data_IF_313619509392
#
_entry.id   IF_313619509392
#
_cell.length_a   1.000
_cell.length_b   1.000
_cell.length_c   1.000
_cell.angle_alpha   90.00
_cell.angle_beta   90.00
_cell.angle_gamma   90.00
#
_symmetry.space_group_name_H-M   'P 1'
#
loop_
_entity.id
_entity.type
_entity.pdbx_description
1 polymer ?
#
# COMPACT_ATOMS: atom_id res chain seq x y z
N UNK A 1 3.73 -9.79 9.81
CA UNK A 1 3.79 -8.72 8.53
C UNK A 1 4.55 -9.11 7.94
N UNK A 2 4.81 -10.32 7.39
CA UNK A 2 6.43 -10.59 6.55
C UNK A 2 6.21 -9.76 4.86
N UNK A 3 4.96 -10.02 4.46
CA UNK A 3 4.49 -9.48 3.06
C UNK A 3 5.22 -7.94 3.09
N UNK A 4 5.18 -7.38 4.81
CA UNK A 4 5.29 -5.41 4.80
C UNK A 4 6.79 -4.98 4.38
N UNK A 5 7.64 -5.28 3.36
CA UNK A 5 8.48 -4.94 2.29
C UNK A 5 7.83 -4.47 0.86
N UNK A 6 7.10 -5.37 0.53
CA UNK A 6 6.44 -4.82 -0.60
C UNK A 6 6.04 -3.67 -1.42
N UNK A 7 6.47 -3.35 -2.44
CA UNK A 7 5.24 -2.38 -3.44
C UNK A 7 4.00 -2.72 -3.26
N UNK A 8 2.45 -1.71 -2.81
CA UNK A 8 1.63 -1.71 -2.50
C UNK A 8 1.27 -0.80 -4.05
N UNK A 9 0.58 -1.24 -4.81
CA UNK A 9 -0.17 -0.16 -5.50
C UNK A 9 -1.83 -0.08 -5.07
N UNK A 10 -2.18 1.21 -4.91
CA UNK A 10 -3.76 1.27 -4.36
C UNK A 10 -4.23 2.55 -5.26
N UNK A 11 -5.32 2.15 -5.48
CA UNK A 11 -6.58 3.22 -5.79
C UNK A 11 -6.82 3.92 -4.81
N UNK A 12 -6.78 5.75 -5.55
CA UNK A 12 -7.38 6.86 -4.85
C UNK A 12 -8.01 6.79 -3.68
N UNK A 13 -9.64 6.24 -3.69
CA UNK A 13 -10.30 6.03 -2.43
C UNK A 13 -9.58 5.15 -1.62
N UNK A 14 -8.91 3.86 -1.44
CA UNK A 14 -8.45 3.41 -0.60
C UNK A 14 -6.99 4.35 0.44
N UNK A 15 -6.21 5.44 -0.61
CA UNK A 15 -5.58 6.21 -0.16
C UNK A 15 -6.17 7.17 0.43
N UNK A 16 -7.55 7.42 0.35
CA UNK A 16 -8.68 8.14 1.03
C UNK A 16 -8.94 7.99 2.03
N UNK A 17 -9.40 6.20 2.22
CA UNK A 17 -9.78 5.65 3.45
C UNK A 17 -9.03 5.75 4.86
N UNK A 18 -7.51 5.46 4.23
CA UNK A 18 -6.43 4.67 5.08
C UNK A 18 -5.79 6.60 5.87
N UNK A 19 -5.82 8.25 5.00
CA UNK A 19 -5.71 8.97 5.31
C UNK A 19 -6.74 9.59 6.24
N UNK A 20 -8.15 9.33 6.08
CA UNK A 20 -9.27 9.68 7.15
C UNK A 20 -8.86 9.00 8.41
N UNK A 21 -8.90 7.73 8.21
CA UNK A 21 -8.49 6.52 9.74
C UNK A 21 -7.51 7.27 10.42
N UNK A 22 -6.13 7.42 9.74
CA UNK A 22 -4.97 7.84 10.22
C UNK A 22 -5.68 9.17 11.47
N UNK A 23 -5.81 10.15 10.77
CA UNK A 23 -6.42 11.67 11.25
C UNK A 23 -7.10 11.30 12.42
N UNK A 24 -8.20 10.51 12.31
CA UNK A 24 -9.27 9.83 13.42
C UNK A 24 -8.50 9.09 14.65
N UNK A 25 -7.34 8.84 14.48
CA UNK A 25 -6.91 7.53 15.35
C UNK A 25 -5.65 8.16 15.87
N UNK A 26 -4.98 8.64 15.40
CA UNK A 26 -3.20 9.67 16.06
C UNK A 26 -3.55 10.62 15.99
N UNK A 27 -2.76 11.45 16.73
CA UNK A 27 -1.85 12.01 17.36
C UNK A 27 -1.06 13.07 16.22
N UNK A 28 -1.89 14.89 16.06
CA UNK A 28 -0.54 15.17 15.04
C UNK A 28 1.14 14.85 15.31
N UNK A 29 1.59 14.80 16.80
CA UNK A 29 3.13 14.48 16.97
C UNK A 29 3.25 12.92 16.24
N UNK A 30 2.34 12.15 16.09
CA UNK A 30 2.17 10.65 15.52
C UNK A 30 2.09 10.45 14.03
N UNK A 31 1.36 11.60 13.42
CA UNK A 31 1.08 11.84 12.60
C UNK A 31 2.32 12.26 11.48
N UNK A 32 3.12 12.95 12.19
CA UNK A 32 4.25 14.35 12.02
C UNK A 32 5.56 13.01 11.36
N UNK A 33 5.59 12.31 12.86
CA UNK A 33 6.45 11.19 12.98
C UNK A 33 6.03 9.83 11.72
N UNK A 34 4.92 10.12 11.04
CA UNK A 34 4.37 8.78 10.19
C UNK A 34 5.06 9.58 8.64
N UNK A 35 4.63 11.14 8.48
CA UNK A 35 5.58 11.50 7.61
C UNK A 35 6.68 11.16 7.45
N UNK A 36 7.51 11.71 8.28
CA UNK A 36 8.67 11.21 8.25
C UNK A 36 9.37 10.13 7.68
N UNK A 37 8.69 9.17 8.56
CA UNK A 37 8.63 7.75 8.00
C UNK A 37 8.40 7.46 6.50
N UNK A 38 7.29 7.76 5.75
CA UNK A 38 6.51 8.29 4.62
C UNK A 38 8.07 8.60 3.68
N UNK A 39 8.22 9.76 4.35
CA UNK A 39 9.50 10.44 3.55
C UNK A 39 10.90 9.94 3.22
N UNK A 40 11.29 9.57 4.48
CA UNK A 40 12.73 8.46 4.20
C UNK A 40 12.12 6.96 3.64
N UNK A 41 10.90 6.49 3.48
CA UNK A 41 11.12 5.42 2.41
C UNK A 41 10.59 5.42 1.49
N UNK A 42 10.10 6.56 0.52
CA UNK A 42 10.07 7.32 -0.74
C UNK A 42 11.61 7.72 -1.01
N UNK A 43 12.40 7.98 -0.13
CA UNK A 43 14.00 9.02 -0.38
C UNK A 43 14.64 7.33 -0.79
N UNK A 44 14.71 6.24 0.41
CA UNK A 44 15.25 5.23 0.68
C UNK A 44 15.04 4.01 -1.38
N UNK A 45 13.98 4.68 -1.57
CA UNK A 45 13.28 3.40 -2.45
C UNK A 45 12.66 4.27 -4.06
N UNK A 46 13.27 5.45 -3.82
CA UNK A 46 12.92 6.63 -5.29
C UNK A 46 13.34 5.25 -6.44
N UNK A 47 14.63 4.99 -6.55
CA UNK A 47 15.17 4.20 -8.22
C UNK A 47 15.50 3.09 -7.64
N UNK A 48 14.49 2.46 -7.00
CA UNK A 48 14.85 0.68 -6.59
C UNK A 48 13.49 0.56 -7.47
N UNK A 49 13.17 -0.79 -7.63
CA UNK A 49 12.53 -1.48 -8.59
C UNK A 49 12.01 -2.72 -7.55
N UNK A 50 10.68 -3.15 -7.96
CA UNK A 50 9.99 -4.30 -7.07
C UNK A 50 11.07 -5.37 -6.70
N UNK A 51 11.40 -5.85 -7.12
CA UNK A 51 12.90 -6.91 -7.08
C UNK A 51 14.10 -6.38 -5.76
N UNK A 52 14.58 -5.29 -6.58
CA UNK A 52 15.89 -4.17 -5.70
C UNK A 52 15.11 -4.06 -4.46
N UNK A 53 13.78 -3.36 -4.23
CA UNK A 53 13.05 -3.13 -3.05
C UNK A 53 13.25 -4.44 -2.43
N UNK A 54 12.87 -5.45 -2.81
CA UNK A 54 12.79 -7.25 -2.32
C UNK A 54 14.45 -7.60 -1.27
N UNK A 55 15.00 -7.41 -2.43
CA UNK A 55 16.13 -7.79 -1.50
C UNK A 55 16.64 -6.82 -0.50
N UNK A 56 16.42 -5.57 -0.70
CA UNK A 56 16.99 -4.14 0.62
C UNK A 56 16.19 -4.30 1.84
N UNK A 57 15.20 -4.96 1.48
CA UNK A 57 14.18 -5.48 2.26
C UNK A 57 13.64 -3.89 3.65
N UNK A 58 13.26 -2.53 2.87
CA UNK A 58 12.94 -1.71 3.40
C UNK A 58 11.50 -1.38 4.34
N UNK A 59 11.21 -1.42 5.21
CA UNK A 59 9.90 -2.10 5.86
C UNK A 59 9.34 -0.95 5.17
N UNK A 60 7.80 -1.24 5.63
CA UNK A 60 6.76 -0.31 4.88
C UNK A 60 6.31 0.42 5.65
N UNK A 61 6.26 1.46 5.93
CA UNK A 61 5.70 3.01 6.66
C UNK A 61 4.92 2.88 8.00
N UNK A 62 3.88 1.86 7.71
CA UNK A 62 2.71 1.81 8.41
C UNK A 62 3.22 0.60 9.49
N UNK A 63 4.47 -0.04 9.37
CA UNK A 63 4.61 -1.24 10.32
C UNK A 63 5.07 -0.43 11.51
N UNK A 64 4.54 -1.16 12.64
CA UNK A 64 4.89 -0.40 14.17
C UNK A 64 6.07 -1.32 15.10
N UNK A 65 6.11 -1.09 15.90
CA UNK A 65 6.64 -1.88 17.11
C UNK A 65 5.62 -3.73 17.04
N UNK A 66 6.56 -4.54 17.04
CA UNK A 66 6.05 -6.31 17.36
C UNK A 66 5.93 -6.08 15.60
N UNK A 67 6.24 -5.96 14.29
CA UNK A 67 5.99 -5.90 13.06
C UNK A 67 4.03 -5.96 12.63
N UNK A 68 3.39 -5.01 13.71
CA UNK A 68 1.91 -4.99 13.54
C UNK A 68 1.62 -3.97 12.56
N UNK A 69 1.02 -3.96 11.67
CA UNK A 69 0.66 -3.07 10.84
C UNK A 69 -0.31 -2.33 11.07
N UNK A 70 0.04 -0.47 11.61
CA UNK A 70 -0.55 0.42 11.87
C UNK A 70 -2.72 0.51 11.63
N UNK A 71 -2.31 0.59 10.31
CA UNK A 71 -3.37 0.70 9.02
C UNK A 71 -4.11 -1.18 8.90
N UNK A 72 -3.67 -1.72 9.84
CA UNK A 72 -4.84 -3.49 9.73
C UNK A 72 -6.35 -3.72 9.36
N UNK A 73 -7.01 -2.25 9.90
CA UNK A 73 -8.30 -2.77 10.06
C UNK A 73 -8.86 -1.74 8.64
N UNK A 74 -7.83 -0.65 7.57
CA UNK A 74 -8.22 -0.14 6.64
C UNK A 74 -7.06 -0.35 5.33
N UNK A 75 -6.47 -2.05 5.63
CA UNK A 75 -5.81 -2.08 4.98
C UNK A 75 -5.99 -2.33 3.25
N UNK A 76 -5.56 -1.86 2.22
CA UNK A 76 -5.47 -1.64 0.82
C UNK A 76 -5.98 -3.31 0.44
N UNK A 77 -7.04 -3.59 -0.63
CA UNK A 77 -7.46 -4.48 -1.43
C UNK A 77 -5.93 -5.29 -1.87
N UNK A 78 -5.14 -5.02 -2.51
CA UNK A 78 -3.71 -5.83 -2.55
C UNK A 78 -3.26 -6.00 -1.20
N UNK A 79 -3.45 -5.42 -0.08
CA UNK A 79 -2.27 -5.96 1.09
C UNK A 79 -3.35 -7.46 2.01
N UNK A 80 -4.88 -7.40 1.57
CA UNK A 80 -5.50 -8.09 2.00
C UNK A 80 -5.91 -9.65 1.26
N UNK A 81 -5.18 -9.02 -0.20
CA UNK A 81 -5.07 -10.38 -1.09
C UNK A 81 -4.42 -11.02 -0.84
N UNK A 82 -2.71 -11.33 -0.03
CA UNK A 82 -2.32 -11.86 0.10
C UNK A 82 -1.98 -12.04 1.33
N UNK A 83 -2.37 -13.44 2.05
CA UNK A 83 -2.31 -14.18 2.83
C UNK A 83 -1.58 -15.70 2.56
N UNK A 84 -0.88 -16.10 3.92
CA UNK A 84 -0.15 -17.02 3.55
C UNK A 84 -0.98 -17.92 4.60
N UNK A 85 -1.07 -19.80 3.72
CA UNK A 85 -1.57 -20.59 5.37
C UNK A 85 -0.59 -21.13 6.05
N UNK A 86 0.86 -21.00 5.77
CA UNK A 86 2.00 -21.11 6.32
C UNK A 86 2.52 -19.77 6.73
N UNK A 87 2.73 -19.56 7.99
CA UNK A 87 3.56 -18.27 8.36
C UNK A 87 5.25 -18.71 8.21
N UNK A 88 5.71 -19.47 8.28
CA UNK A 88 6.95 -19.55 8.16
C UNK A 88 7.24 -19.57 7.08
N UNK A 89 6.73 -20.36 5.80
CA UNK A 89 7.00 -20.62 4.26
C UNK A 89 6.73 -19.35 3.82
N UNK A 90 6.09 -18.62 4.50
CA UNK A 90 5.93 -16.88 3.78
C UNK A 90 6.56 -16.38 4.22
N UNK A 91 7.10 -16.06 5.36
CA UNK A 91 8.82 -15.28 5.96
C UNK A 91 9.79 -16.03 5.11
N UNK A 92 10.02 -17.31 4.78
CA UNK A 92 10.89 -17.87 4.24
C UNK A 92 10.58 -17.28 2.71
N UNK A 93 9.98 -17.17 1.70
CA UNK A 93 9.55 -17.23 0.67
C UNK A 93 10.31 -15.47 0.58
N UNK A 94 9.64 -14.67 1.58
CA UNK A 94 9.93 -12.93 1.18
C UNK A 94 11.09 -12.74 2.00
N UNK A 95 11.34 -13.41 2.59
CA UNK A 95 13.40 -13.37 3.44
C UNK A 95 14.15 -13.93 2.42
N UNK A 96 14.03 -14.75 1.17
CA UNK A 96 14.74 -15.71 0.83
C UNK A 96 14.76 -15.24 -0.71
N UNK A 97 14.11 -14.42 -1.19
CA UNK A 97 13.50 -14.08 -2.73
C UNK A 97 14.67 -14.35 -3.42
N UNK A 98 14.53 -15.57 -4.28
CA UNK A 98 15.78 -16.46 -5.11
C UNK A 98 16.16 -15.12 -6.00
N UNK A 99 17.73 -15.64 -6.29
CA UNK A 99 18.40 -14.93 -7.07
C UNK A 99 17.88 -14.67 -8.63
N UNK A 100 17.00 -16.03 -8.70
CA UNK A 100 16.25 -16.19 -10.10
C UNK A 100 14.87 -15.89 -10.10
N UNK A 101 14.11 -14.98 -9.23
CA UNK A 101 12.68 -15.64 -9.43
C UNK A 101 11.26 -15.11 -8.23
N UNK A 102 10.44 -14.88 -8.66
CA UNK A 102 9.62 -13.91 -7.51
C UNK A 102 9.13 -14.97 -6.37
N UNK A 103 9.07 -14.68 -5.10
CA UNK A 103 8.68 -14.67 -3.98
C UNK A 103 7.02 -15.70 -4.16
N UNK A 104 7.38 -17.15 -4.20
CA UNK A 104 5.84 -17.89 -4.49
C UNK A 104 5.78 -17.92 -3.15
N UNK A 105 4.83 -17.23 -2.19
CA UNK A 105 4.02 -17.52 -0.74
C UNK A 105 3.07 -18.47 -1.41
N UNK A 106 2.89 -19.59 -0.52
CA UNK A 106 2.16 -20.71 -0.42
C UNK A 106 0.48 -19.70 -0.25
N UNK A 107 -0.38 -19.39 -0.98
CA UNK A 107 -1.58 -18.56 -0.21
C UNK A 107 -2.84 -19.35 -1.08
N UNK A 108 -4.13 -18.61 -0.21
CA UNK A 108 -5.22 -18.80 -0.74
C UNK A 108 -5.65 -18.35 -2.11
N UNK A 109 -5.63 -19.00 -3.16
CA UNK A 109 -5.39 -18.10 -4.87
C UNK A 109 -7.09 -18.02 -5.03
N UNK A 110 -8.27 -18.38 -4.30
CA UNK A 110 -9.26 -18.03 -4.38
C UNK A 110 -9.73 -16.42 -3.79
N UNK A 111 -9.18 -16.82 -2.79
CA UNK A 111 -9.09 -15.57 -2.00
C UNK A 111 -8.25 -14.21 -2.69
N UNK A 112 -7.11 -14.63 -3.21
CA UNK A 112 -6.76 -13.51 -4.12
C UNK A 112 -6.89 -13.27 -5.23
N UNK A 113 -7.52 -14.57 -6.48
CA UNK A 113 -8.26 -14.03 -7.38
C UNK A 113 -9.14 -13.15 -7.34
N UNK A 114 -10.25 -13.41 -6.17
CA UNK A 114 -11.41 -12.41 -5.76
C UNK A 114 -11.23 -10.93 -5.18
N UNK A 115 -10.39 -10.77 -4.66
CA UNK A 115 -9.43 -9.43 -3.88
C UNK A 115 -8.94 -8.72 -5.51
N UNK A 116 -8.22 -9.67 -5.98
CA UNK A 116 -7.40 -9.00 -7.28
C UNK A 116 -9.11 -8.29 -8.42
N UNK A 117 -9.88 -9.05 -8.66
CA UNK A 117 -11.41 -9.10 -9.19
C UNK A 117 -11.85 -7.94 -8.60
N UNK A 118 -11.96 -7.51 -7.88
CA UNK A 118 -12.36 -6.68 -7.12
C UNK A 118 -11.67 -5.24 -6.98
N UNK A 119 -10.12 -5.19 -7.16
CA UNK A 119 -9.81 -4.27 -7.15
C UNK A 119 -9.64 -3.91 -8.74
N UNK A 120 -9.59 -4.52 -9.76
CA UNK A 120 -9.87 -4.42 -11.30
C UNK A 120 -11.06 -3.65 -11.50
N UNK A 121 -11.91 -4.17 -10.94
CA UNK A 121 -13.64 -3.89 -11.15
C UNK A 121 -13.56 -2.40 -10.72
N UNK A 122 -13.35 -2.34 -9.25
CA UNK A 122 -13.37 -0.61 -8.88
C UNK A 122 -12.58 -0.11 -9.76
N UNK A 123 -11.28 -0.25 -10.28
CA UNK A 123 -10.28 0.64 -11.31
C UNK A 123 -11.33 0.82 -12.34
N UNK A 124 -11.92 -0.11 -12.92
CA UNK A 124 -13.23 -0.03 -14.20
C UNK A 124 -13.98 0.79 -13.59
N UNK A 125 -15.20 0.50 -13.09
CA UNK A 125 -16.12 1.37 -12.23
C UNK A 125 -15.75 3.12 -12.19
N UNK A 126 -14.31 3.20 -11.92
CA UNK A 126 -13.56 4.88 -11.28
C UNK A 126 -13.53 5.42 -12.95
N UNK A 127 -12.77 4.67 -13.74
CA UNK A 127 -12.52 4.69 -15.20
C UNK A 127 -13.81 5.19 -15.89
N UNK A 128 -14.98 4.31 -15.86
CA UNK A 128 -16.24 4.40 -16.30
C UNK A 128 -17.40 5.85 -15.90
N UNK A 129 -16.88 6.49 -14.09
CA UNK A 129 -17.66 7.32 -13.64
C UNK A 129 -16.34 8.70 -14.19
N UNK A 130 -15.39 8.75 -14.91
CA UNK A 130 -14.55 9.42 -15.17
C UNK A 130 -13.72 10.29 -14.07
N UNK A 131 -13.28 9.21 -12.82
CA UNK A 131 -12.91 8.96 -11.61
C UNK A 131 -11.29 8.63 -12.13
N UNK A 132 -10.31 9.41 -11.51
CA UNK A 132 -8.95 8.67 -11.60
C UNK A 132 -8.83 7.34 -11.07
N UNK A 133 -8.34 6.43 -11.67
CA UNK A 133 -8.33 4.91 -11.86
C UNK A 133 -7.06 4.76 -11.27
N UNK A 134 -6.06 5.33 -11.62
CA UNK A 134 -4.86 5.24 -11.69
C UNK A 134 -4.10 4.65 -10.53
N UNK A 135 -3.10 3.30 -10.81
CA UNK A 135 -2.80 2.72 -9.74
C UNK A 135 -1.96 3.96 -9.20
N UNK A 136 -2.00 3.66 -7.68
CA UNK A 136 -0.70 5.09 -6.94
C UNK A 136 0.19 4.12 -6.03
N UNK A 137 1.65 4.55 -5.68
CA UNK A 137 2.14 3.82 -4.82
C UNK A 137 1.43 4.50 -2.80
N UNK A 138 1.40 3.35 -2.52
CA UNK A 138 0.26 3.55 -1.24
C UNK A 138 1.09 4.28 -0.10
N UNK A 139 2.62 4.80 -0.11
CA UNK A 139 3.19 5.23 0.52
C UNK A 139 3.31 6.98 -0.35
N UNK A 140 3.29 7.31 -0.93
CA UNK A 140 3.15 8.07 -2.02
C UNK A 140 2.11 8.77 -1.73
N UNK A 141 0.78 8.00 -2.13
CA UNK A 141 -0.98 8.91 -1.97
C UNK A 141 -0.66 8.98 -0.90
N UNK A 142 -0.61 7.78 0.28
CA UNK A 142 -1.19 8.74 1.78
C UNK A 142 -0.07 9.80 2.14
N UNK A 143 1.01 9.83 1.96
CA UNK A 143 1.82 11.28 2.27
C UNK A 143 1.00 12.30 1.52
N UNK A 144 0.95 12.37 0.34
CA UNK A 144 0.36 13.60 -0.65
C UNK A 144 -1.42 13.99 -0.03
N UNK A 145 -2.01 12.63 0.44
CA UNK A 145 -2.93 13.11 1.20
C UNK A 145 -2.99 13.84 2.49
N UNK A 146 -1.99 12.96 3.56
CA UNK A 146 -1.76 14.18 4.39
C UNK A 146 -0.99 15.67 4.12
N UNK A 147 -0.66 15.80 3.63
CA UNK A 147 0.27 16.98 2.85
C UNK A 147 -1.19 18.01 2.44
N UNK A 148 -2.09 17.27 1.38
CA UNK A 148 -3.01 18.12 0.82
C UNK A 148 -3.87 17.37 1.24
N UNK A 149 -4.83 17.82 2.00
CA UNK A 149 -6.46 17.18 2.19
C UNK A 149 -7.51 17.73 1.40
N UNK A 150 -6.89 18.65 0.41
CA UNK A 150 -7.54 19.05 -0.74
C UNK A 150 -8.14 18.51 -1.61
N UNK A 151 -6.86 17.51 -2.25
CA UNK A 151 -6.92 16.40 -3.12
C UNK A 151 -8.35 15.76 -3.16
N UNK A 152 -8.73 15.40 -1.96
CA UNK A 152 -10.48 14.67 -1.66
C UNK A 152 -11.32 15.13 -2.70
N UNK A 153 -11.29 16.50 -2.90
CA UNK A 153 -12.25 17.34 -3.24
C UNK A 153 -12.36 17.41 -4.67
N UNK A 154 -10.56 17.55 -5.48
CA UNK A 154 -10.32 17.58 -6.54
C UNK A 154 -10.75 16.11 -7.20
N UNK A 155 -10.54 14.80 -6.48
CA UNK A 155 -10.67 13.60 -6.79
C UNK A 155 -12.54 13.43 -7.11
N UNK A 156 -13.36 14.01 -6.13
CA UNK A 156 -14.52 14.25 -6.33
C UNK A 156 -15.30 14.84 -7.12
N UNK A 157 -14.70 15.71 -7.99
CA UNK A 157 -14.97 16.70 -8.82
C UNK A 157 -14.58 15.93 -10.27
N UNK A 158 -14.63 14.83 -10.39
CA UNK A 158 -13.59 13.94 -11.63
C UNK A 158 -12.67 14.56 -11.82
N UNK A 159 -11.38 15.42 -11.45
CA UNK A 159 -10.26 15.54 -11.75
C UNK A 159 -9.44 14.80 -11.80
N UNK A 160 -8.24 14.27 -12.31
CA UNK A 160 -6.95 13.90 -12.66
C UNK A 160 -6.48 14.14 -10.92
N UNK A 161 -5.83 13.13 -9.81
CA UNK A 161 -5.32 13.84 -8.94
C UNK A 161 -3.78 13.77 -9.37
N UNK A 162 -2.99 14.57 -8.93
CA UNK A 162 -1.58 15.60 -9.72
C UNK A 162 -0.29 14.13 -8.26
N UNK A 163 -0.59 13.21 -8.65
CA UNK A 163 0.36 12.20 -7.46
C UNK A 163 1.19 11.48 -8.56
N UNK A 164 2.50 11.88 -7.85
CA UNK A 164 3.84 10.83 -8.40
C UNK A 164 4.22 10.14 -7.63
#
# INVERSE_FOLDING_TARGET
GACCVLNVAVLFPEAITITWFLRRRFSDQQLDSLRARLKDLLTRTRWLDDEERLFVRVPCAFLFAKLRCMIHSVRPLLCRSITSTDPEVCHDAVAMAPLDGVPCVEMNLFQKQFIDTVYTELAGALEELGLDHRPRRLSAAVLTLLAEPGLVETFLSGGAVPIN
#
